data_IF_096438949344
#
_entry.id   IF_096438949344
#
_cell.length_a   1.000
_cell.length_b   1.000
_cell.length_c   1.000
_cell.angle_alpha   90.00
_cell.angle_beta   90.00
_cell.angle_gamma   90.00
#
_symmetry.space_group_name_H-M   'P 1'
#
loop_
_entity.id
_entity.type
_entity.pdbx_description
1 polymer ?
#
# COMPACT_ATOMS: atom_id res chain seq x y z
N UNK A 1 -7.63 31.26 -29.08
CA UNK A 1 -6.95 31.68 -27.85
C UNK A 1 -6.07 30.90 -27.50
N UNK A 2 -4.80 30.73 -26.93
CA UNK A 2 -3.48 29.80 -26.39
C UNK A 2 -3.81 28.00 -26.48
N UNK A 3 -2.78 27.43 -27.37
CA UNK A 3 -2.40 26.25 -27.49
C UNK A 3 -1.16 26.10 -26.46
N UNK A 4 -0.91 26.50 -25.74
CA UNK A 4 0.44 26.46 -25.08
C UNK A 4 0.56 25.64 -23.94
N UNK A 5 -0.52 24.49 -23.81
CA UNK A 5 -0.46 23.76 -22.43
C UNK A 5 -0.41 22.27 -22.80
N UNK A 6 -0.23 21.94 -23.68
CA UNK A 6 0.56 20.35 -24.28
C UNK A 6 1.45 19.86 -23.26
N UNK A 7 3.04 20.74 -23.69
CA UNK A 7 4.33 20.10 -23.40
C UNK A 7 4.66 20.29 -21.91
N UNK A 8 4.06 21.26 -21.33
CA UNK A 8 4.16 21.56 -19.55
C UNK A 8 3.33 20.61 -18.72
N UNK A 9 2.40 19.71 -19.65
CA UNK A 9 1.81 18.71 -19.27
C UNK A 9 2.27 17.14 -19.49
N UNK A 10 2.92 17.03 -20.16
CA UNK A 10 3.63 15.88 -20.92
C UNK A 10 4.92 16.02 -19.72
N UNK A 11 5.55 17.02 -19.85
CA UNK A 11 6.65 17.13 -18.70
C UNK A 11 6.45 16.71 -17.17
N UNK A 12 5.30 17.72 -17.05
CA UNK A 12 4.72 16.96 -15.97
C UNK A 12 3.93 15.93 -15.33
N UNK A 13 3.27 15.00 -16.20
CA UNK A 13 2.93 13.85 -16.25
C UNK A 13 4.84 13.01 -15.95
N UNK A 14 5.36 13.15 -17.31
CA UNK A 14 6.98 12.13 -17.27
C UNK A 14 7.55 12.32 -15.25
N UNK A 15 7.29 13.15 -15.00
CA UNK A 15 8.15 13.95 -13.86
C UNK A 15 7.05 13.16 -12.69
N UNK A 16 6.22 13.53 -12.57
CA UNK A 16 5.03 12.34 -11.74
C UNK A 16 5.13 10.79 -11.45
N UNK A 17 5.65 10.43 -12.81
CA UNK A 17 6.23 8.79 -12.59
C UNK A 17 7.72 8.59 -12.57
N UNK A 18 7.98 9.39 -12.89
CA UNK A 18 10.30 9.46 -12.66
C UNK A 18 10.49 9.91 -11.25
N UNK A 19 9.89 10.69 -10.55
CA UNK A 19 10.00 11.45 -9.47
C UNK A 19 10.21 10.11 -8.23
N UNK A 20 9.11 9.53 -7.81
CA UNK A 20 8.87 8.47 -6.99
C UNK A 20 10.03 7.60 -6.81
N UNK A 21 10.07 7.12 -8.07
CA UNK A 21 11.30 6.28 -8.58
C UNK A 21 13.01 6.91 -8.09
N UNK A 22 13.07 7.84 -8.70
CA UNK A 22 14.23 8.45 -8.66
C UNK A 22 14.65 9.09 -6.64
N UNK A 23 13.54 9.37 -6.81
CA UNK A 23 13.29 9.75 -4.96
C UNK A 23 13.52 8.06 -4.40
N UNK A 24 12.98 7.13 -4.60
CA UNK A 24 13.12 5.62 -3.92
C UNK A 24 14.05 5.23 -3.96
N UNK A 25 15.59 5.16 -5.53
CA UNK A 25 16.85 5.25 -5.42
C UNK A 25 17.90 5.88 -4.74
N UNK A 26 17.38 7.27 -4.78
CA UNK A 26 18.25 8.03 -3.90
C UNK A 26 18.20 7.75 -2.65
N UNK A 27 16.70 7.31 -2.05
CA UNK A 27 17.05 6.84 -0.58
C UNK A 27 17.89 5.40 -0.02
N UNK A 28 17.55 5.22 -1.41
CA UNK A 28 18.48 3.37 -0.81
C UNK A 28 19.75 3.57 -1.19
N UNK A 29 20.73 4.53 -2.11
CA UNK A 29 21.40 4.60 -2.19
C UNK A 29 22.52 5.31 -0.94
N UNK A 30 21.28 6.56 -0.10
CA UNK A 30 21.68 6.95 1.19
C UNK A 30 21.93 6.35 1.72
N UNK A 31 20.83 5.73 2.20
CA UNK A 31 20.91 4.21 3.84
C UNK A 31 21.82 3.35 3.35
N UNK A 32 22.18 3.34 2.03
CA UNK A 32 23.29 1.80 1.57
C UNK A 32 24.57 2.89 2.25
N UNK A 33 24.69 4.15 1.96
CA UNK A 33 26.02 4.87 2.58
C UNK A 33 26.31 4.64 3.49
N UNK A 34 24.81 5.37 4.21
CA UNK A 34 25.21 5.51 6.47
C UNK A 34 25.62 4.17 6.95
N UNK A 35 24.85 3.28 6.08
CA UNK A 35 25.18 1.76 7.09
C UNK A 35 26.56 1.49 6.30
N UNK A 36 27.02 1.60 4.89
CA UNK A 36 28.29 1.03 4.31
C UNK A 36 29.39 1.96 5.39
N UNK A 37 29.06 3.12 6.04
CA UNK A 37 30.07 4.00 6.90
C UNK A 37 29.89 3.54 8.22
N UNK A 38 28.76 2.47 8.64
CA UNK A 38 28.84 2.31 9.87
C UNK A 38 30.07 1.75 10.30
N UNK A 39 30.89 1.20 11.51
CA UNK A 39 32.30 0.94 11.78
C UNK A 39 32.14 -0.49 11.53
N UNK A 40 30.76 -1.56 11.38
CA UNK A 40 30.84 -2.91 11.13
C UNK A 40 30.98 -3.30 9.77
N UNK A 41 30.72 -2.37 9.40
CA UNK A 41 30.43 -2.92 7.67
C UNK A 41 32.00 -2.96 7.05
N UNK A 42 32.87 -1.77 7.25
CA UNK A 42 34.28 -1.59 6.74
C UNK A 42 35.60 -2.58 7.37
N UNK A 43 34.79 -3.11 8.91
CA UNK A 43 35.08 -4.09 9.79
C UNK A 43 34.97 -6.06 8.94
N UNK A 44 33.84 -5.98 8.33
CA UNK A 44 33.80 -6.90 7.16
C UNK A 44 35.30 -6.56 6.08
N UNK A 45 36.19 -8.02 6.53
CA UNK A 45 37.42 -7.96 5.44
C UNK A 45 37.97 -9.32 5.15
N UNK A 46 39.02 -9.42 4.09
CA UNK A 46 39.16 -10.66 4.06
C UNK A 46 39.58 -11.48 4.80
N UNK A 47 40.58 -11.10 6.55
CA UNK A 47 40.77 -11.98 7.31
C UNK A 47 39.92 -12.06 8.37
N UNK A 48 38.63 -10.93 8.35
CA UNK A 48 37.54 -11.71 9.38
C UNK A 48 36.81 -12.89 8.25
N UNK A 49 36.84 -13.06 7.56
CA UNK A 49 36.03 -14.18 6.74
C UNK A 49 36.89 -15.33 6.77
N UNK A 50 38.17 -15.18 6.11
CA UNK A 50 39.15 -16.12 6.75
C UNK A 50 39.23 -17.02 8.01
N UNK A 51 39.18 -16.20 9.07
CA UNK A 51 38.66 -16.45 10.54
C UNK A 51 37.47 -17.40 10.54
N UNK A 52 36.98 -16.75 10.60
CA UNK A 52 35.15 -17.61 10.24
C UNK A 52 35.26 -18.77 9.64
N UNK A 53 35.95 -19.02 8.54
CA UNK A 53 36.46 -20.19 7.75
C UNK A 53 35.53 -20.30 6.15
N UNK A 54 35.32 -18.71 5.62
CA UNK A 54 34.56 -18.14 5.02
C UNK A 54 35.62 -18.02 3.88
N UNK A 55 34.90 -18.02 2.17
CA UNK A 55 35.72 -17.88 1.52
C UNK A 55 35.76 -16.33 1.16
N UNK A 56 37.02 -16.18 1.07
CA UNK A 56 37.59 -14.37 1.56
C UNK A 56 38.26 -13.80 0.22
N UNK A 57 37.98 -14.27 -0.90
CA UNK A 57 37.96 -13.48 -2.26
C UNK A 57 37.28 -11.99 -2.29
N UNK A 58 37.93 -11.06 -3.00
CA UNK A 58 36.97 -10.33 -2.94
C UNK A 58 35.89 -9.67 -2.86
N UNK A 59 35.35 -10.37 -4.17
CA UNK A 59 33.82 -10.71 -4.91
C UNK A 59 32.77 -11.00 -3.45
N UNK A 60 33.95 -12.16 -2.48
CA UNK A 60 33.28 -12.43 -1.14
C UNK A 60 32.83 -11.54 -0.07
N UNK A 61 33.94 -10.95 0.33
CA UNK A 61 33.81 -9.92 1.03
C UNK A 61 32.76 -8.70 1.04
N UNK A 62 32.46 -8.56 -0.51
CA UNK A 62 32.14 -7.28 -1.09
C UNK A 62 30.50 -8.09 -0.82
N UNK A 63 30.31 -9.44 -1.35
CA UNK A 63 28.89 -9.76 -1.00
C UNK A 63 28.30 -9.66 0.31
N UNK A 64 29.70 -10.08 0.96
CA UNK A 64 28.82 -10.78 3.01
C UNK A 64 28.98 -8.89 3.51
N UNK A 65 29.20 -7.73 2.82
CA UNK A 65 29.18 -6.65 3.18
C UNK A 65 27.81 -6.24 2.86
N UNK A 66 27.52 -6.70 1.25
CA UNK A 66 25.76 -5.92 0.98
C UNK A 66 24.59 -7.20 1.95
N UNK A 67 25.09 -8.49 1.74
CA UNK A 67 24.26 -8.69 2.72
C UNK A 67 24.29 -8.55 4.06
N UNK A 68 25.40 -8.22 4.75
CA UNK A 68 24.81 -7.66 5.86
C UNK A 68 24.20 -6.30 6.22
N UNK A 69 25.12 -5.25 5.36
CA UNK A 69 23.79 -4.20 5.19
C UNK A 69 22.67 -4.24 5.07
N UNK A 70 22.27 -5.19 4.19
CA UNK A 70 20.57 -5.62 3.88
C UNK A 70 20.41 -6.04 5.20
N UNK A 71 20.80 -7.15 6.12
CA UNK A 71 20.25 -7.57 7.40
C UNK A 71 20.58 -6.46 8.19
N UNK A 72 21.35 -5.62 8.60
CA UNK A 72 21.06 -4.85 9.44
C UNK A 72 20.18 -3.55 9.70
N UNK A 73 19.74 -3.31 7.95
CA UNK A 73 18.56 -2.42 7.83
C UNK A 73 17.38 -2.63 7.75
N UNK A 74 17.18 -4.24 7.70
CA UNK A 74 15.63 -5.10 8.33
C UNK A 74 15.70 -4.99 9.74
N UNK A 75 16.58 -5.10 10.27
CA UNK A 75 16.91 -5.25 11.72
C UNK A 75 16.10 -3.26 12.46
N UNK A 76 17.36 -2.76 11.86
CA UNK A 76 16.96 -0.80 11.89
C UNK A 76 15.02 -1.00 11.58
N UNK A 77 14.74 -1.15 10.70
CA UNK A 77 13.33 -1.10 10.24
C UNK A 77 12.65 -1.81 11.18
N UNK A 78 12.43 -3.00 11.57
CA UNK A 78 12.09 -3.82 12.19
C UNK A 78 11.66 -2.91 13.85
N UNK A 79 13.25 -3.08 14.24
CA UNK A 79 13.53 -2.34 15.63
C UNK A 79 12.52 -0.89 15.70
N UNK A 80 12.77 0.12 14.81
CA UNK A 80 11.68 1.57 14.50
C UNK A 80 10.58 0.98 14.74
N UNK A 81 9.97 -0.16 14.05
CA UNK A 81 8.54 -0.18 13.72
C UNK A 81 8.33 -0.75 15.32
N UNK A 82 9.07 -1.89 15.79
CA UNK A 82 8.30 -1.82 17.49
C UNK A 82 8.50 -1.19 17.98
N UNK A 83 9.63 -0.37 18.15
CA UNK A 83 9.19 1.03 19.08
C UNK A 83 8.17 2.00 18.44
N UNK A 84 7.82 2.01 17.67
CA UNK A 84 6.73 2.86 17.50
C UNK A 84 5.38 2.70 17.98
N UNK A 85 5.21 1.12 18.44
CA UNK A 85 4.21 0.49 19.00
C UNK A 85 4.06 0.53 20.40
N UNK A 86 4.65 1.67 20.61
CA UNK A 86 5.05 2.40 22.43
C UNK A 86 4.76 3.39 22.75
N UNK A 87 4.26 3.93 23.90
CA UNK A 87 3.95 5.43 24.25
C UNK A 87 5.17 6.12 23.98
N UNK A 88 6.27 5.34 23.41
CA UNK A 88 7.10 6.40 23.71
C UNK A 88 7.27 6.81 21.87
N UNK A 89 7.05 5.54 21.21
CA UNK A 89 6.63 5.75 19.43
C UNK A 89 5.61 6.89 19.58
N UNK A 90 4.94 7.04 20.13
CA UNK A 90 3.33 8.21 20.48
C UNK A 90 4.04 9.52 20.44
N UNK A 91 5.31 9.26 20.94
CA UNK A 91 6.07 11.20 21.75
C UNK A 91 6.67 11.40 20.05
N UNK A 92 7.26 10.25 20.02
CA UNK A 92 8.44 10.51 18.49
C UNK A 92 7.61 11.04 17.44
N UNK A 93 6.50 10.18 17.35
CA UNK A 93 5.45 10.65 15.72
C UNK A 93 5.52 12.10 16.09
N UNK A 94 4.13 12.39 16.88
CA UNK A 94 4.20 13.74 17.37
C UNK A 94 4.92 14.99 17.48
N UNK A 95 6.38 14.41 17.67
CA UNK A 95 7.49 15.53 17.63
C UNK A 95 7.70 15.60 16.04
N UNK A 96 7.80 14.49 15.42
CA UNK A 96 8.26 14.56 13.90
C UNK A 96 6.82 15.04 13.15
N UNK A 97 5.45 15.17 13.45
CA UNK A 97 4.46 15.59 12.52
C UNK A 97 4.57 17.09 13.29
N UNK A 98 4.90 17.91 14.44
CA UNK A 98 5.18 19.08 15.04
C UNK A 98 6.03 19.60 13.95
N UNK A 99 7.24 19.25 13.68
CA UNK A 99 8.28 19.09 13.14
C UNK A 99 7.91 19.62 11.74
N UNK A 100 7.74 18.56 10.90
CA UNK A 100 6.98 18.61 9.66
C UNK A 100 5.82 19.65 9.70
N UNK A 101 5.18 19.61 10.24
CA UNK A 101 4.26 20.81 10.16
C UNK A 101 4.63 22.56 10.05
N UNK A 102 5.54 22.66 10.54
CA UNK A 102 6.48 23.94 10.71
C UNK A 102 6.88 24.70 9.40
N UNK A 103 7.22 23.53 8.80
CA UNK A 103 7.94 23.84 7.43
C UNK A 103 6.56 24.15 6.26
N UNK A 104 6.51 25.20 5.57
CA UNK A 104 5.68 25.75 4.36
C UNK A 104 5.81 24.46 3.53
N UNK A 105 5.03 24.17 2.75
CA UNK A 105 5.54 23.42 1.81
C UNK A 105 5.65 22.01 2.06
N UNK A 106 6.85 21.38 2.82
CA UNK A 106 6.82 20.53 3.34
C UNK A 106 5.72 19.42 4.26
N UNK A 107 5.18 20.13 4.94
CA UNK A 107 3.77 19.63 5.36
C UNK A 107 2.68 19.25 4.41
N UNK A 108 2.44 20.01 3.32
CA UNK A 108 1.80 19.27 2.34
C UNK A 108 2.25 17.88 1.95
N UNK A 109 3.08 17.75 1.13
CA UNK A 109 3.95 16.42 0.94
C UNK A 109 3.83 15.44 2.64
N UNK A 110 4.09 15.63 3.30
CA UNK A 110 4.17 15.00 4.82
C UNK A 110 3.06 14.34 4.91
N UNK A 111 2.10 15.01 4.79
CA UNK A 111 0.36 15.07 5.63
C UNK A 111 -0.01 14.16 4.09
N UNK A 112 -0.15 14.37 3.01
CA UNK A 112 -0.32 13.22 2.24
C UNK A 112 0.53 11.87 1.81
N UNK A 113 1.42 11.81 2.37
CA UNK A 113 2.23 10.56 2.16
C UNK A 113 1.96 9.90 3.37
N UNK A 114 1.56 10.20 4.41
CA UNK A 114 1.64 10.00 6.29
C UNK A 114 0.11 9.23 5.82
N UNK A 115 -0.78 10.05 5.47
CA UNK A 115 -2.68 9.63 5.17
C UNK A 115 -2.14 8.10 3.97
N UNK A 116 -1.61 9.11 2.79
CA UNK A 116 -1.66 7.44 2.04
C UNK A 116 -0.88 6.22 2.69
N UNK A 117 -0.16 6.30 3.39
CA UNK A 117 0.40 4.86 3.83
C UNK A 117 -0.48 4.38 5.64
N UNK A 118 -0.99 5.36 6.37
CA UNK A 118 -2.09 4.94 7.22
C UNK A 118 -3.29 4.53 6.60
N UNK A 119 -3.89 4.97 5.87
CA UNK A 119 -4.58 4.27 4.16
C UNK A 119 -4.51 2.80 4.22
N UNK A 120 -3.24 3.03 3.53
CA UNK A 120 -3.30 1.51 2.92
C UNK A 120 -2.56 0.69 3.72
N UNK A 121 -2.44 0.91 5.13
CA UNK A 121 -1.74 0.21 6.26
C UNK A 121 -2.78 -0.28 6.90
N UNK A 122 -3.58 0.69 7.47
CA UNK A 122 -4.92 0.73 8.27
C UNK A 122 -6.07 -0.07 7.64
N UNK A 123 -6.13 0.05 6.58
CA UNK A 123 -7.23 0.57 4.77
C UNK A 123 -7.39 -0.65 4.91
N UNK A 124 -6.51 -1.98 4.59
CA UNK A 124 -6.96 -2.84 3.99
C UNK A 124 -6.46 -4.64 5.09
N UNK A 125 -5.37 -3.86 5.75
CA UNK A 125 -5.79 -5.24 6.94
C UNK A 125 -6.35 -5.51 7.36
N UNK A 126 -7.61 -4.54 8.03
CA UNK A 126 -8.62 -4.56 8.35
C UNK A 126 -9.86 -5.45 7.87
N UNK A 127 -9.80 -5.21 6.42
CA UNK A 127 -10.88 -5.49 5.50
C UNK A 127 -10.15 -7.71 5.58
N UNK A 128 -11.09 -7.85 6.28
CA UNK A 128 -11.16 -9.24 6.69
C UNK A 128 -11.67 -10.41 5.56
N UNK A 129 -12.56 -9.82 4.92
CA UNK A 129 -13.82 -10.67 3.91
C UNK A 129 -14.35 -9.49 2.96
N UNK A 130 -14.10 -9.81 1.77
CA UNK A 130 -15.32 -9.46 1.19
C UNK A 130 -17.00 -10.28 0.82
N UNK A 131 -17.51 -9.35 0.80
CA UNK A 131 -18.84 -9.20 0.98
C UNK A 131 -20.01 -8.96 -0.13
N UNK A 132 -21.05 -9.18 0.08
CA UNK A 132 -22.44 -8.77 -1.00
C UNK A 132 -23.11 -8.30 -0.19
N UNK A 133 -22.89 -7.07 -0.36
CA UNK A 133 -24.09 -6.13 0.62
C UNK A 133 -25.15 -5.65 -0.72
N UNK A 134 -26.48 -5.99 -0.22
CA UNK A 134 -27.98 -5.48 -0.84
C UNK A 134 -27.92 -4.29 -0.80
N UNK A 135 -27.76 -3.54 -1.56
CA UNK A 135 -27.86 -1.59 -1.20
C UNK A 135 -29.09 -1.78 -1.38
N UNK A 136 -29.68 -1.64 -2.92
CA UNK A 136 -31.80 -1.48 -3.11
C UNK A 136 -31.79 -1.83 -4.09
N UNK A 137 -33.66 -2.16 -4.34
CA UNK A 137 -34.00 -3.00 -5.70
C UNK A 137 -33.30 -4.40 -6.33
N UNK A 138 -32.47 -5.24 -5.06
CA UNK A 138 -31.42 -6.52 -5.66
C UNK A 138 -30.26 -6.39 -6.37
N UNK A 139 -29.67 -4.76 -6.30
CA UNK A 139 -28.46 -4.21 -6.36
C UNK A 139 -27.66 -4.63 -5.15
N UNK A 140 -26.40 -5.42 -5.56
CA UNK A 140 -25.41 -6.06 -4.58
C UNK A 140 -24.28 -4.98 -5.11
N UNK A 141 -23.33 -4.72 -4.06
CA UNK A 141 -21.91 -3.87 -3.59
C UNK A 141 -21.46 -4.86 -3.06
N UNK A 142 -20.07 -4.89 -3.61
CA UNK A 142 -19.37 -5.26 -2.83
C UNK A 142 -18.50 -4.12 -1.78
N UNK A 143 -18.91 -4.97 -0.52
CA UNK A 143 -17.75 -4.44 0.66
C UNK A 143 -16.99 -5.17 1.24
N UNK A 144 -16.23 -4.66 2.27
CA UNK A 144 -15.04 -5.73 3.25
C UNK A 144 -15.25 -5.19 4.99
N UNK A 145 -15.57 -6.59 5.48
CA UNK A 145 -15.58 -6.38 6.91
C UNK A 145 -14.49 -5.63 7.51
N UNK A 146 -14.79 -4.76 8.37
CA UNK A 146 -14.20 -4.15 9.22
C UNK A 146 -13.77 -4.90 10.37
N UNK A 147 -14.22 -6.00 10.84
CA UNK A 147 -14.44 -6.58 11.83
C UNK A 147 -14.94 -5.98 13.40
N UNK A 148 -15.48 -4.68 13.00
CA UNK A 148 -15.76 -4.05 14.31
C UNK A 148 -16.96 -4.61 13.91
N UNK A 149 -18.32 -4.82 15.70
CA UNK A 149 -19.33 -5.03 15.56
C UNK A 149 -19.80 -3.98 16.61
N UNK A 150 -21.37 -3.19 16.19
CA UNK A 150 -22.01 -2.29 17.18
C UNK A 150 -22.20 -2.80 18.30
N UNK A 151 -22.73 -1.87 19.60
CA UNK A 151 -23.26 -2.82 20.75
C UNK A 151 -24.70 -3.10 20.19
N UNK A 152 -25.60 -2.70 19.52
CA UNK A 152 -26.72 -3.74 18.91
C UNK A 152 -26.66 -4.58 18.13
N UNK A 153 -25.09 -5.58 17.77
CA UNK A 153 -25.05 -6.48 17.15
C UNK A 153 -24.81 -6.30 15.43
N UNK A 154 -24.86 -5.56 15.20
CA UNK A 154 -24.86 -4.64 13.60
C UNK A 154 -22.95 -4.98 12.96
N UNK A 155 -22.85 -5.87 11.96
CA UNK A 155 -21.44 -5.37 12.00
C UNK A 155 -21.15 -4.71 10.68
N UNK A 156 -19.99 -3.70 11.40
CA UNK A 156 -19.38 -2.37 10.25
C UNK A 156 -18.86 -3.16 9.08
N UNK A 157 -19.33 -2.47 7.68
CA UNK A 157 -18.90 -2.53 6.81
C UNK A 157 -18.19 -1.47 5.98
N UNK A 158 -17.12 -2.05 5.40
CA UNK A 158 -16.54 -0.88 4.30
C UNK A 158 -17.04 -1.02 2.73
N UNK A 159 -17.61 0.29 2.50
CA UNK A 159 -18.43 0.27 1.03
C UNK A 159 -17.72 1.34 0.05
N UNK A 160 -16.46 0.39 -0.92
CA UNK A 160 -15.58 1.28 -1.29
C UNK A 160 -16.04 2.28 -2.56
N UNK A 161 -15.48 3.35 -2.72
CA UNK A 161 -15.81 3.46 -4.21
C UNK A 161 -14.89 3.11 -5.05
N UNK A 162 -15.67 2.53 -6.39
CA UNK A 162 -14.69 2.57 -7.62
C UNK A 162 -14.33 3.84 -8.82
N UNK A 163 -13.26 3.82 -9.54
CA UNK A 163 -11.82 2.82 -8.97
C UNK A 163 -11.19 3.43 -7.70
N UNK A 164 -11.50 4.48 -7.39
CA UNK A 164 -10.45 4.88 -6.26
C UNK A 164 -11.44 4.69 -4.73
N UNK A 165 -10.50 3.48 -4.16
CA UNK A 165 -10.90 3.28 -3.05
C UNK A 165 -10.42 3.61 -1.84
N UNK A 166 -9.97 4.55 -1.96
CA UNK A 166 -9.49 5.75 -0.98
C UNK A 166 -10.56 6.53 -0.25
N UNK A 167 -11.97 6.49 -1.25
CA UNK A 167 -13.18 6.91 -0.65
C UNK A 167 -14.13 6.22 -0.71
N UNK A 168 -14.97 6.12 0.29
CA UNK A 168 -16.56 5.32 0.66
C UNK A 168 -17.43 5.39 1.73
N UNK A 169 -18.25 4.53 1.99
CA UNK A 169 -18.90 4.69 3.29
C UNK A 169 -18.82 3.85 4.10
N UNK A 170 -18.83 4.00 5.20
CA UNK A 170 -19.05 3.16 6.33
C UNK A 170 -20.54 2.74 6.72
N UNK A 171 -20.98 1.24 6.42
CA UNK A 171 -22.16 1.24 6.86
C UNK A 171 -22.37 -0.20 7.98
N UNK A 172 -23.18 0.21 8.86
CA UNK A 172 -23.60 -0.80 9.81
C UNK A 172 -25.36 -1.46 9.72
N UNK A 173 -24.71 -2.90 9.15
CA UNK A 173 -25.86 -3.69 8.64
C UNK A 173 -25.79 -5.04 9.29
N UNK A 174 -27.37 -5.73 9.20
CA UNK A 174 -27.40 -6.65 10.32
C UNK A 174 -27.19 -7.80 9.58
N UNK A 175 -25.98 -8.65 10.38
CA UNK A 175 -25.83 -9.67 9.79
C UNK A 175 -26.56 -10.56 9.05
N UNK A 176 -27.65 -10.76 8.46
CA UNK A 176 -28.52 -11.61 7.14
C UNK A 176 -28.35 -10.67 5.92
N UNK A 177 -27.92 -9.01 5.94
CA UNK A 177 -28.47 -8.53 5.23
C UNK A 177 -26.86 -8.43 3.68
N UNK A 178 -25.78 -9.18 4.45
CA UNK A 178 -24.90 -9.12 3.71
C UNK A 178 -24.61 -10.92 3.07
N UNK A 179 -23.81 -11.13 2.12
CA UNK A 179 -23.84 -12.46 1.95
C UNK A 179 -21.87 -12.19 1.78
N UNK A 180 -21.10 -13.19 2.48
CA UNK A 180 -20.15 -13.77 2.61
C UNK A 180 -19.60 -14.49 0.91
N UNK A 181 -18.40 -14.32 0.31
CA UNK A 181 -18.25 -14.35 -0.92
C UNK A 181 -16.85 -14.84 -0.68
N UNK A 182 -16.67 -16.37 -0.99
CA UNK A 182 -15.78 -16.84 -1.65
C UNK A 182 -14.12 -16.61 -2.88
N UNK A 183 -14.61 -14.88 -2.37
CA UNK A 183 -13.70 -14.09 -3.30
C UNK A 183 -12.75 -13.85 -2.65
N UNK A 184 -11.00 -14.32 -2.70
CA UNK A 184 -10.39 -13.39 -2.35
C UNK A 184 -10.52 -11.54 -2.58
N UNK A 185 -9.63 -11.46 -1.24
CA UNK A 185 -9.86 -9.69 -1.07
C UNK A 185 -9.14 -8.95 -1.87
N UNK A 186 -7.99 -9.74 -2.71
CA UNK A 186 -7.28 -8.84 -3.82
C UNK A 186 -7.93 -9.16 -5.13
N UNK A 187 -8.77 -9.99 -5.00
CA UNK A 187 -9.44 -10.32 -6.45
C UNK A 187 -10.59 -8.93 -6.56
N UNK A 188 -11.06 -9.07 -5.24
CA UNK A 188 -12.61 -8.09 -4.84
C UNK A 188 -11.86 -6.90 -5.33
N UNK A 189 -10.86 -6.28 -4.96
CA UNK A 189 -10.14 -5.34 -5.00
C UNK A 189 -9.29 -4.97 -6.35
N UNK A 190 -9.36 -6.16 -7.35
CA UNK A 190 -8.65 -5.74 -8.66
C UNK A 190 -9.68 -5.51 -9.22
N UNK A 191 -11.25 -5.99 -9.37
CA UNK A 191 -12.35 -6.10 -9.80
C UNK A 191 -12.76 -4.39 -9.55
N UNK A 192 -12.58 -4.04 -7.88
CA UNK A 192 -13.26 -2.79 -7.89
C UNK A 192 -12.00 -1.05 -8.51
N UNK A 193 -11.12 -1.29 -8.14
CA UNK A 193 -10.06 -0.85 -9.02
C UNK A 193 -9.90 -0.54 -10.37
N UNK A 194 -10.18 -1.53 -11.02
CA UNK A 194 -10.52 -1.61 -12.87
C UNK A 194 -11.59 -1.13 -12.95
N UNK A 195 -12.42 -0.80 -12.16
CA UNK A 195 -13.97 -0.16 -12.33
C UNK A 195 -15.13 -1.07 -13.07
N UNK A 196 -14.54 -2.85 -12.90
CA UNK A 196 -15.19 -3.52 -13.17
C UNK A 196 -14.55 -4.56 -14.40
N UNK A 197 -14.19 -3.77 -15.22
CA UNK A 197 -12.69 -4.04 -16.35
C UNK A 197 -12.24 -5.04 -15.99
N UNK A 198 -11.38 -5.27 -14.90
CA UNK A 198 -10.47 -6.18 -14.53
C UNK A 198 -10.39 -7.48 -14.54
N UNK A 199 -12.04 -8.24 -14.58
CA UNK A 199 -12.11 -9.68 -14.24
C UNK A 199 -12.86 -10.59 -15.33
N UNK A 200 -11.78 -11.04 -16.71
CA UNK A 200 -12.06 -12.12 -17.35
C UNK A 200 -11.42 -13.50 -17.47
N UNK A 201 -10.49 -13.21 -16.59
CA UNK A 201 -9.46 -14.60 -16.78
C UNK A 201 -9.65 -15.23 -15.73
N UNK A 202 -10.90 -15.96 -14.57
CA UNK A 202 -11.37 -17.33 -14.22
C UNK A 202 -12.38 -17.53 -13.92
N UNK A 203 -12.73 -18.84 -14.96
CA UNK A 203 -13.92 -19.45 -14.92
C UNK A 203 -15.02 -19.82 -13.49
N UNK A 204 -14.27 -19.05 -12.47
CA UNK A 204 -15.83 -19.50 -11.45
C UNK A 204 -16.48 -18.08 -11.25
N UNK A 205 -16.48 -16.67 -11.41
CA UNK A 205 -17.32 -15.95 -11.34
C UNK A 205 -18.97 -16.26 -12.02
N UNK A 206 -20.04 -15.82 -11.46
CA UNK A 206 -21.38 -16.53 -11.51
C UNK A 206 -21.43 -15.46 -12.95
N UNK A 207 -21.62 -16.16 -13.88
CA UNK A 207 -21.42 -15.07 -15.05
C UNK A 207 -22.97 -13.92 -14.82
N UNK A 208 -22.06 -12.64 -14.86
CA UNK A 208 -23.37 -11.60 -15.32
C UNK A 208 -23.77 -11.57 -16.40
N UNK A 209 -25.12 -12.08 -16.82
CA UNK A 209 -25.69 -11.94 -18.31
C UNK A 209 -25.45 -10.50 -18.67
N UNK A 210 -24.82 -9.73 -19.56
CA UNK A 210 -24.75 -8.70 -20.21
C UNK A 210 -25.39 -9.07 -21.82
N UNK A 211 -26.04 -8.51 -22.19
CA UNK A 211 -27.26 -8.48 -23.28
C UNK A 211 -26.57 -7.58 -24.40
N UNK A 212 -26.31 -8.49 -25.18
CA UNK A 212 -25.46 -7.49 -26.21
C UNK A 212 -26.22 -6.14 -26.89
N UNK A 213 -25.95 -5.25 -27.35
CA UNK A 213 -27.02 -4.11 -27.86
C UNK A 213 -27.70 -4.96 -29.16
N UNK A 214 -27.24 -6.01 -29.91
CA UNK A 214 -27.61 -6.25 -30.81
C UNK A 214 -28.70 -6.90 -30.80
N UNK A 215 -28.94 -7.73 -29.25
CA UNK A 215 -30.29 -8.20 -29.16
C UNK A 215 -31.77 -7.41 -28.81
N UNK A 216 -31.51 -6.18 -28.61
CA UNK A 216 -32.43 -5.14 -29.15
C UNK A 216 -32.75 -4.43 -29.85
N UNK A 217 -32.60 -5.23 -31.70
CA UNK A 217 -32.94 -4.45 -32.38
C UNK A 217 -33.94 -5.37 -33.09
N UNK A 218 -34.43 -6.27 -32.54
CA UNK A 218 -35.76 -7.52 -33.23
C UNK A 218 -37.03 -6.85 -31.88
N UNK A 219 -37.30 -5.65 -31.77
CA UNK A 219 -39.05 -6.16 -31.47
C UNK A 219 -39.95 -4.95 -32.15
#
# INVERSE_FOLDING_TARGET
MASSTSWKRDFASGLIILLPLLVTVYVIIYLYSILASAAVIPAIDAELLAALGLPSGTSSVELARVFTTLIIFILIVFSIGYLMRTAFGDIVERAIDDAMNHVPGLRVVYNASKMAVETAVGGTEDLQAPVKLEVWDGMRMTAFKTGQTTDDGREVLFLPTAPNITTGYVVEVEPHRYEEIDERVEEALTRILSAGFGDTDRSNATPIPVADEDDLADD
#
